data_IF_124725215942
#
_entry.id   IF_124725215942
#
_cell.length_a   1.000
_cell.length_b   1.000
_cell.length_c   1.000
_cell.angle_alpha   90.00
_cell.angle_beta   90.00
_cell.angle_gamma   90.00
#
_symmetry.space_group_name_H-M   'P 1'
#
loop_
_entity.id
_entity.type
_entity.pdbx_description
1 polymer ?
#
# COMPACT_ATOMS: atom_id res chain seq x y z
N UNK A 1 -3.79 -32.45 12.00
CA UNK A 1 -2.81 -31.47 11.82
C UNK A 1 -2.10 -30.43 11.20
N UNK A 2 -2.63 -30.72 9.63
CA UNK A 2 -2.33 -29.25 8.73
C UNK A 2 -3.38 -28.38 8.75
N UNK A 3 -4.95 -27.97 8.91
CA UNK A 3 -5.76 -27.33 9.03
C UNK A 3 -5.31 -26.20 9.90
N UNK A 4 -5.13 -27.15 11.40
CA UNK A 4 -5.22 -26.01 12.92
C UNK A 4 -3.36 -25.16 12.62
N UNK A 5 -2.47 -25.73 12.22
CA UNK A 5 -1.67 -25.07 11.51
C UNK A 5 -1.15 -23.93 10.41
N UNK A 6 -2.16 -24.12 9.57
CA UNK A 6 -2.49 -23.32 8.22
C UNK A 6 -3.94 -21.79 8.94
N UNK A 7 -4.86 -22.12 9.86
CA UNK A 7 -5.75 -21.11 10.19
C UNK A 7 -4.62 -20.35 11.50
N UNK A 8 -3.68 -20.89 12.50
CA UNK A 8 -2.64 -19.69 12.65
C UNK A 8 -2.02 -19.15 12.18
N UNK A 9 -1.35 -19.58 11.43
CA UNK A 9 -0.70 -18.99 10.26
C UNK A 9 -1.25 -17.62 9.30
N UNK A 10 -2.79 -17.66 9.33
CA UNK A 10 -3.30 -17.31 8.61
C UNK A 10 -4.04 -15.81 9.88
N UNK A 11 -4.29 -16.33 11.13
CA UNK A 11 -4.93 -15.22 11.82
C UNK A 11 -3.59 -14.62 12.42
N UNK A 12 -2.56 -15.20 12.25
CA UNK A 12 -0.98 -14.61 12.70
C UNK A 12 -0.49 -13.32 11.95
N UNK A 13 -1.15 -13.58 10.54
CA UNK A 13 -0.18 -12.91 9.58
C UNK A 13 -1.44 -11.34 9.53
N UNK A 14 -3.08 -11.77 9.72
CA UNK A 14 -4.04 -10.94 9.69
C UNK A 14 -4.06 -9.80 10.23
N UNK A 15 -3.67 -10.62 11.79
CA UNK A 15 -2.68 -9.81 13.27
C UNK A 15 -1.64 -8.28 12.52
N UNK A 16 -0.26 -9.23 11.81
CA UNK A 16 0.24 -8.22 11.46
C UNK A 16 0.19 -7.66 10.16
N UNK A 17 -0.82 -7.42 9.13
CA UNK A 17 -0.91 -6.53 8.30
C UNK A 17 -2.54 -6.08 8.82
N UNK A 18 -3.01 -5.73 10.30
CA UNK A 18 -3.96 -4.92 10.96
C UNK A 18 -3.17 -3.79 11.71
N UNK A 19 -1.92 -4.53 12.41
CA UNK A 19 -1.10 -3.36 12.98
C UNK A 19 -0.06 -2.76 12.07
N UNK A 20 0.26 -3.15 10.67
CA UNK A 20 1.10 -2.24 9.77
C UNK A 20 -0.18 -1.20 9.37
N UNK A 21 -1.31 -1.29 9.26
CA UNK A 21 -2.42 -0.28 8.77
C UNK A 21 -2.32 0.95 9.69
N UNK A 22 -2.91 0.16 10.95
CA UNK A 22 -2.66 1.19 12.26
C UNK A 22 -1.54 2.07 12.57
N UNK A 23 -0.22 1.14 12.06
CA UNK A 23 1.04 2.11 11.96
C UNK A 23 0.99 3.08 11.15
N UNK A 24 0.96 2.60 9.72
CA UNK A 24 1.09 3.43 8.70
C UNK A 24 0.24 4.88 8.64
N UNK A 25 -0.91 4.29 9.26
CA UNK A 25 -2.50 5.07 8.94
C UNK A 25 -1.83 6.31 9.86
N UNK A 26 -1.55 5.83 11.28
CA UNK A 26 -1.08 7.24 12.02
C UNK A 26 0.37 8.21 11.92
N UNK A 27 1.35 7.31 11.19
CA UNK A 27 2.23 8.51 10.83
C UNK A 27 1.87 9.06 9.77
N UNK A 28 1.24 9.01 9.08
CA UNK A 28 0.76 9.30 7.70
C UNK A 28 -0.52 10.63 8.13
N UNK A 29 -1.22 10.67 9.31
CA UNK A 29 -1.63 11.75 10.02
C UNK A 29 -0.92 12.38 10.73
N UNK A 30 0.05 12.23 11.15
CA UNK A 30 0.87 12.67 12.55
C UNK A 30 2.01 13.13 12.03
N UNK A 31 2.85 12.75 10.94
CA UNK A 31 3.77 13.41 10.67
C UNK A 31 3.81 14.10 8.83
N UNK A 32 3.20 14.81 9.08
CA UNK A 32 3.16 15.51 7.51
C UNK A 32 3.70 16.15 6.58
N UNK A 33 5.21 16.75 7.50
CA UNK A 33 5.97 17.32 6.62
C UNK A 33 7.51 16.08 6.05
N UNK A 34 6.87 14.76 6.23
CA UNK A 34 7.43 13.82 6.07
C UNK A 34 8.28 13.73 4.87
N UNK A 35 9.35 13.40 3.77
CA UNK A 35 9.63 13.72 2.60
C UNK A 35 8.96 12.65 1.65
N UNK A 36 8.52 13.10 0.61
CA UNK A 36 7.97 12.43 -0.34
C UNK A 36 7.54 11.05 -0.63
N UNK A 37 9.23 10.42 -0.86
CA UNK A 37 9.24 9.39 -0.88
C UNK A 37 9.26 8.43 0.20
N UNK A 38 9.33 9.01 1.30
CA UNK A 38 8.95 8.03 2.13
C UNK A 38 7.03 7.87 2.29
N UNK A 39 6.46 9.15 2.30
CA UNK A 39 4.76 9.06 2.20
C UNK A 39 4.40 8.17 1.51
N UNK A 40 5.35 8.26 0.16
CA UNK A 40 4.72 6.94 -0.65
C UNK A 40 5.30 5.42 -0.70
N UNK A 41 5.99 5.42 0.40
CA UNK A 41 6.14 4.03 0.76
C UNK A 41 5.85 3.47 1.58
N UNK A 42 4.79 4.48 2.50
CA UNK A 42 3.83 4.06 4.02
C UNK A 42 2.42 3.65 3.05
N UNK A 43 2.07 4.66 1.95
CA UNK A 43 1.12 4.55 0.72
C UNK A 43 1.27 3.36 -0.07
N UNK A 44 2.37 2.52 0.08
CA UNK A 44 2.60 1.36 -0.30
C UNK A 44 2.38 0.08 0.12
N UNK A 45 3.16 0.25 1.38
CA UNK A 45 2.55 -0.44 3.05
C UNK A 45 1.31 -0.63 3.14
N UNK A 46 0.89 0.22 3.09
CA UNK A 46 -0.80 0.29 3.40
C UNK A 46 -1.81 -0.14 2.78
N UNK A 47 -1.28 0.25 1.23
CA UNK A 47 -1.61 -0.51 0.66
C UNK A 47 -2.23 -1.89 -0.25
N UNK A 48 -0.85 -2.45 0.60
CA UNK A 48 -0.40 -3.89 0.39
C UNK A 48 -1.01 -4.74 1.22
N UNK A 49 -1.22 -4.10 2.86
CA UNK A 49 -2.09 -4.30 3.49
C UNK A 49 -3.44 -4.86 3.52
N UNK A 50 -4.49 -3.79 3.20
CA UNK A 50 -5.32 -3.60 2.77
C UNK A 50 -5.61 -5.20 1.40
N UNK A 51 -5.07 -4.91 0.71
CA UNK A 51 -5.34 -6.18 -0.30
C UNK A 51 -4.99 -7.14 0.35
N UNK A 52 -3.81 -7.75 1.12
CA UNK A 52 -4.07 -9.29 1.67
C UNK A 52 -4.91 -9.01 3.01
N UNK A 53 -5.59 -8.12 3.38
CA UNK A 53 -7.08 -8.24 4.47
C UNK A 53 -8.35 -8.46 3.51
N UNK A 54 -8.15 -8.53 2.16
CA UNK A 54 -9.14 -8.54 1.32
C UNK A 54 -9.78 -7.26 0.67
N UNK A 55 -9.43 -6.20 1.63
CA UNK A 55 -10.39 -5.10 1.16
C UNK A 55 -9.14 -4.39 -0.16
N UNK A 56 -9.99 -5.18 -1.50
CA UNK A 56 -9.21 -4.65 -2.65
C UNK A 56 -9.56 -3.04 -2.92
N UNK A 57 -11.00 -2.50 -2.70
CA UNK A 57 -10.86 -1.05 -3.03
C UNK A 57 -10.08 -0.37 -2.41
N UNK A 58 -9.59 -0.60 -1.09
CA UNK A 58 -9.13 0.39 -0.32
C UNK A 58 -7.71 0.41 -0.70
N UNK A 59 -7.53 -0.50 -0.67
CA UNK A 59 -5.95 -0.69 -1.42
C UNK A 59 -5.96 0.18 -2.46
N UNK A 60 -6.19 0.25 -3.73
CA UNK A 60 -7.09 0.97 -4.82
C UNK A 60 -6.89 2.35 -4.90
N UNK A 61 -7.14 2.87 -3.83
CA UNK A 61 -8.32 3.90 -3.65
C UNK A 61 -6.23 4.96 -3.37
N UNK A 62 -5.60 4.17 -2.36
CA UNK A 62 -4.34 4.18 -2.10
C UNK A 62 -3.33 4.42 -2.57
N UNK A 63 -3.78 3.45 -3.82
CA UNK A 63 -2.76 3.42 -5.07
C UNK A 63 -2.85 4.24 -6.02
N UNK A 64 -4.06 4.66 -6.25
CA UNK A 64 -4.36 5.95 -7.06
C UNK A 64 -3.66 7.49 -6.44
N UNK A 65 -4.06 7.72 -5.04
CA UNK A 65 -4.01 8.83 -4.41
C UNK A 65 -2.37 8.73 -4.22
N UNK A 66 -1.55 7.80 -4.45
CA UNK A 66 -0.31 7.42 -4.50
C UNK A 66 0.88 7.51 -5.26
N UNK A 67 -0.06 7.42 -6.71
CA UNK A 67 0.26 7.49 -8.31
C UNK A 67 -0.02 9.37 -8.48
N UNK A 68 -0.41 9.95 -8.46
CA UNK A 68 -1.04 11.32 -8.35
C UNK A 68 0.10 12.35 -7.82
N UNK A 69 0.40 12.07 -6.79
CA UNK A 69 1.31 12.57 -5.47
C UNK A 69 3.02 11.83 -6.33
N UNK A 70 3.29 10.91 -6.60
CA UNK A 70 4.51 10.55 -7.31
C UNK A 70 4.36 11.47 -8.66
N UNK A 71 3.44 11.71 -9.19
CA UNK A 71 3.55 13.00 -10.78
C UNK A 71 3.35 13.66 -10.81
N UNK A 72 3.03 14.08 -9.48
CA UNK A 72 2.96 15.82 -8.91
C UNK A 72 4.51 15.82 -8.48
N UNK A 73 5.54 15.25 -7.44
CA UNK A 73 6.77 15.43 -7.16
C UNK A 73 7.72 15.04 -8.52
N UNK A 74 6.84 14.33 -9.62
CA UNK A 74 7.93 14.62 -10.84
C UNK A 74 8.25 15.81 -11.54
N UNK A 75 6.69 16.24 -11.83
CA UNK A 75 6.54 17.39 -12.70
C UNK A 75 7.39 18.53 -11.61
N UNK A 76 7.18 18.31 -10.45
CA UNK A 76 8.45 19.43 -9.64
C UNK A 76 9.74 18.99 -9.73
N UNK A 77 9.90 18.17 -10.36
CA UNK A 77 11.31 18.14 -10.87
C UNK A 77 12.48 17.02 -9.49
N UNK A 78 11.82 16.78 -8.77
CA UNK A 78 12.34 16.18 -7.46
C UNK A 78 12.62 14.29 -8.16
N UNK A 79 13.56 14.06 -7.77
CA UNK A 79 13.80 12.48 -8.30
C UNK A 79 12.77 11.76 -7.38
N UNK A 80 11.37 11.18 -7.83
CA UNK A 80 10.53 10.19 -6.74
C UNK A 80 11.47 9.00 -6.78
N UNK A 81 11.44 8.19 -5.72
CA UNK A 81 11.84 6.88 -5.93
C UNK A 81 10.67 6.10 -6.83
N UNK A 82 10.67 5.58 -7.97
CA UNK A 82 9.39 5.55 -8.66
C UNK A 82 9.23 4.42 -8.80
N UNK A 83 10.64 3.37 -8.71
CA UNK A 83 10.76 2.01 -9.11
C UNK A 83 9.67 1.02 -8.25
N UNK A 84 9.66 0.99 -7.21
CA UNK A 84 9.18 0.12 -6.44
C UNK A 84 7.84 0.18 -5.74
N UNK A 85 7.15 1.52 -6.11
CA UNK A 85 5.92 1.99 -6.17
C UNK A 85 5.18 1.92 -7.16
N UNK A 86 5.42 2.13 -8.56
CA UNK A 86 5.11 1.79 -9.97
C UNK A 86 4.86 0.05 -9.94
N UNK A 87 5.95 -0.71 -9.89
CA UNK A 87 5.90 -2.08 -9.45
C UNK A 87 4.67 -2.90 -8.92
N UNK A 88 4.34 -2.46 -7.86
CA UNK A 88 3.13 -2.65 -6.71
C UNK A 88 2.02 -2.13 -7.46
N UNK A 89 2.04 -0.85 -7.75
CA UNK A 89 0.78 -0.10 -8.25
C UNK A 89 0.08 -0.98 -9.88
N UNK A 90 1.40 -1.52 -10.82
CA UNK A 90 0.96 -2.31 -12.08
C UNK A 90 0.50 -3.62 -11.34
N UNK A 91 1.11 -4.06 -10.89
CA UNK A 91 0.60 -5.87 -10.29
C UNK A 91 -1.17 -5.06 -9.66
N UNK A 92 -1.39 -4.26 -9.26
CA UNK A 92 -2.81 -3.75 -8.56
C UNK A 92 -3.69 -3.56 -9.44
N UNK A 93 -3.64 -2.85 -10.58
CA UNK A 93 -4.09 -2.49 -11.72
C UNK A 93 -4.22 -3.75 -12.89
N UNK A 94 -3.54 -4.54 -12.70
CA UNK A 94 -2.99 -6.18 -13.65
C UNK A 94 -4.27 -6.71 -12.99
N UNK A 95 -3.95 -7.15 -12.01
CA UNK A 95 -5.21 -7.99 -10.57
C UNK A 95 -6.64 -7.67 -11.75
N UNK A 96 -6.60 -5.85 -11.74
CA UNK A 96 -8.04 -5.60 -11.95
C UNK A 96 -8.26 -5.39 -13.68
N UNK A 97 -7.32 -6.43 -14.49
CA UNK A 97 -7.50 -6.39 -16.02
C UNK A 97 -9.09 -6.39 -16.52
N UNK A 98 -9.04 -5.20 -16.42
CA UNK A 98 -10.51 -4.74 -17.55
C UNK A 98 -11.42 -5.72 -17.08
N UNK A 99 -12.48 -4.88 -16.09
CA UNK A 99 -14.13 -5.26 -16.45
C UNK A 99 -14.46 -3.86 -16.90
N UNK A 100 -14.62 -3.60 -17.88
CA UNK A 100 -15.08 -2.34 -18.29
C UNK A 100 -16.81 -2.74 -18.62
#
# INVERSE_FOLDING_TARGET
WSVAAGVVRVLYDAELHQERIDYCERLLRDEQDMPTTLRLLLMNQLAGAYKWLGDQQRAREIYLEALALAEAAQAAGSPAGLSVLLVNLANSCAWTGHFD
#
